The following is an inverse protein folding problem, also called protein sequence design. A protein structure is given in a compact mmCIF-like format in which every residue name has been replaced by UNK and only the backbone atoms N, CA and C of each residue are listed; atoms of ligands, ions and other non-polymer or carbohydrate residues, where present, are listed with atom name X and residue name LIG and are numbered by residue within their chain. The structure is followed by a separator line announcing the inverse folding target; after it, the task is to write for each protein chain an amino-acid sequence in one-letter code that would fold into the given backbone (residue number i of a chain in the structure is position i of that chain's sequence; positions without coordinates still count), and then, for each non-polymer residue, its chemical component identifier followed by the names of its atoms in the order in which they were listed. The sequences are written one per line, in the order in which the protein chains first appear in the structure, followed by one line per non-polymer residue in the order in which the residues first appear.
data_IF_610704476261
#
_entry.id   IF_610704476261
#
_cell.length_a   1.000
_cell.length_b   1.000
_cell.length_c   1.000
_cell.angle_alpha   90.00
_cell.angle_beta   90.00
_cell.angle_gamma   90.00
#
_symmetry.space_group_name_H-M   'P 1'
#
loop_
_entity.id
_entity.type
_entity.pdbx_description
1 polymer ?
#
# COMPACT_ATOMS: atom_id res chain seq x y z
N UNK A 1 24.00 22.37 -15.90
CA UNK A 1 22.91 23.01 -16.03
C UNK A 1 22.13 21.52 -16.43
N UNK A 2 21.19 22.39 -15.71
CA UNK A 2 19.58 21.16 -15.28
C UNK A 2 18.60 21.62 -17.17
N UNK A 3 18.79 20.33 -16.92
CA UNK A 3 17.62 20.04 -18.54
C UNK A 3 16.47 21.06 -18.37
N UNK A 4 15.51 21.30 -19.20
CA UNK A 4 13.90 21.43 -19.03
C UNK A 4 13.39 20.70 -18.86
N UNK A 5 12.10 20.39 -18.03
CA UNK A 5 11.34 19.35 -18.16
C UNK A 5 10.52 19.27 -18.90
N UNK A 6 10.23 18.04 -19.10
CA UNK A 6 9.81 17.39 -20.09
C UNK A 6 7.96 17.47 -19.63
N UNK A 7 7.14 16.95 -20.83
CA UNK A 7 5.92 16.76 -20.30
C UNK A 7 5.41 14.76 -19.82
N UNK A 8 5.92 14.03 -20.04
CA UNK A 8 5.99 12.69 -19.83
C UNK A 8 6.18 12.48 -18.46
N UNK A 9 5.74 11.17 -17.87
CA UNK A 9 5.61 11.02 -16.20
C UNK A 9 7.18 10.99 -15.81
N UNK A 10 8.33 10.45 -16.59
CA UNK A 10 9.47 10.46 -15.94
C UNK A 10 10.15 11.50 -16.34
N UNK A 11 10.46 12.58 -17.81
CA UNK A 11 10.91 13.86 -17.43
C UNK A 11 10.05 15.35 -17.09
N UNK A 12 8.76 15.27 -16.88
CA UNK A 12 8.13 16.67 -16.42
C UNK A 12 8.52 16.69 -14.47
N UNK A 13 8.37 17.81 -14.37
CA UNK A 13 8.70 18.54 -12.59
C UNK A 13 7.75 18.34 -11.73
N UNK A 14 7.81 17.45 -11.25
CA UNK A 14 6.77 16.88 -10.26
C UNK A 14 6.85 18.16 -8.81
N UNK A 15 5.65 18.82 -9.07
CA UNK A 15 4.44 20.03 -8.56
C UNK A 15 5.62 20.77 -7.26
N UNK A 16 6.85 21.45 -7.39
CA UNK A 16 7.80 22.34 -7.04
C UNK A 16 8.91 21.21 -6.30
N UNK A 17 9.10 19.81 -6.49
CA UNK A 17 9.96 18.98 -5.97
C UNK A 17 11.45 19.00 -6.78
N UNK A 18 12.05 19.21 -6.00
CA UNK A 18 13.47 18.78 -6.63
C UNK A 18 13.90 17.72 -7.68
N UNK A 19 14.33 17.95 -8.82
CA UNK A 19 14.63 17.00 -9.26
C UNK A 19 16.06 16.01 -9.21
N UNK A 20 16.18 14.72 -9.06
CA UNK A 20 17.36 14.22 -9.01
C UNK A 20 16.99 13.46 -10.27
N UNK A 21 18.29 13.30 -11.10
CA UNK A 21 18.82 12.07 -12.32
C UNK A 21 19.10 11.39 -11.94
N UNK A 22 18.12 10.23 -11.97
CA UNK A 22 18.43 8.60 -11.56
C UNK A 22 19.12 8.23 -12.49
N UNK A 23 18.50 8.46 -13.76
CA UNK A 23 18.66 8.17 -15.12
C UNK A 23 20.04 8.02 -15.30
N UNK A 24 20.95 9.04 -14.42
CA UNK A 24 22.45 9.75 -14.68
C UNK A 24 23.31 7.97 -14.43
N UNK A 25 23.95 8.19 -15.26
CA UNK A 25 25.27 6.73 -15.26
C UNK A 25 26.78 7.62 -14.61
N UNK A 26 26.46 8.86 -14.83
CA UNK A 26 27.92 9.70 -14.25
C UNK A 26 28.19 9.30 -12.66
N UNK A 27 29.45 8.84 -12.19
CA UNK A 27 29.51 9.55 -10.81
C UNK A 27 29.30 10.88 -10.49
N UNK A 28 28.26 10.89 -9.29
CA UNK A 28 28.29 12.58 -8.52
C UNK A 28 29.05 13.00 -7.52
N UNK A 29 29.31 11.98 -7.06
CA UNK A 29 29.79 12.03 -5.78
C UNK A 29 29.00 12.36 -4.56
N UNK A 30 29.91 13.29 -3.55
CA UNK A 30 28.66 13.20 -2.59
C UNK A 30 28.17 14.61 -2.72
N UNK A 31 26.79 14.98 -2.64
CA UNK A 31 26.29 16.04 -2.80
C UNK A 31 26.88 16.77 -1.82
N UNK A 32 27.01 18.47 -2.11
CA UNK A 32 27.42 19.17 -1.38
C UNK A 32 27.12 19.90 -0.18
N UNK A 33 25.83 19.90 -0.22
CA UNK A 33 24.82 19.67 0.96
C UNK A 33 25.26 19.03 2.04
N UNK A 34 25.49 17.50 1.71
CA UNK A 34 25.74 16.35 2.55
C UNK A 34 26.77 16.57 3.06
N UNK A 35 28.02 16.88 1.89
CA UNK A 35 29.23 16.91 2.74
C UNK A 35 29.54 17.92 3.41
N UNK A 36 28.83 18.71 3.46
CA UNK A 36 28.82 20.24 4.61
C UNK A 36 27.48 20.15 6.15
N UNK A 37 26.87 19.56 5.81
CA UNK A 37 25.40 19.04 6.88
C UNK A 37 26.07 18.32 7.83
N UNK A 38 26.68 18.64 9.21
CA UNK A 38 27.39 18.06 10.38
C UNK A 38 25.98 16.98 10.57
N UNK A 39 26.81 16.05 11.31
CA UNK A 39 25.58 14.65 12.08
C UNK A 39 24.91 14.12 10.82
N UNK A 40 25.03 14.42 9.21
CA UNK A 40 24.36 13.09 8.54
C UNK A 40 25.77 11.90 8.59
N UNK A 41 25.21 10.62 8.48
CA UNK A 41 25.98 9.53 7.83
C UNK A 41 26.68 9.59 6.39
N UNK A 42 26.14 10.21 5.98
CA UNK A 42 26.47 10.37 4.45
C UNK A 42 28.15 10.32 3.94
N UNK A 43 28.16 9.11 3.60
CA UNK A 43 29.83 9.36 2.58
C UNK A 43 29.96 9.45 1.44
N UNK A 44 31.01 9.82 1.04
CA UNK A 44 31.63 9.42 -0.38
C UNK A 44 32.12 8.22 -0.74
N UNK A 45 30.92 7.90 -1.72
CA UNK A 45 31.58 6.40 -2.13
C UNK A 45 31.99 6.17 -3.82
N UNK A 46 32.99 5.69 -4.06
CA UNK A 46 33.67 6.24 -5.40
C UNK A 46 32.76 5.28 -6.50
N UNK A 47 32.85 5.79 -7.53
CA UNK A 47 31.78 5.73 -8.65
C UNK A 47 29.81 6.02 -8.39
N UNK A 48 29.77 5.97 -7.57
CA UNK A 48 28.03 5.69 -7.15
C UNK A 48 27.60 7.14 -7.91
N UNK A 49 26.39 6.95 -8.78
CA UNK A 49 25.56 7.66 -9.43
C UNK A 49 24.74 8.60 -8.52
N UNK A 50 23.46 9.01 -8.90
CA UNK A 50 22.56 9.88 -7.94
C UNK A 50 21.71 8.26 -7.50
N UNK A 51 21.70 7.64 -8.54
CA UNK A 51 20.51 6.44 -8.69
C UNK A 51 21.40 5.29 -7.37
N UNK A 52 22.74 4.86 -7.20
CA UNK A 52 23.32 4.37 -6.41
C UNK A 52 23.04 5.22 -5.15
N UNK A 53 23.43 6.23 -5.04
CA UNK A 53 23.68 7.07 -3.57
C UNK A 53 22.03 6.78 -2.90
N UNK A 54 20.68 7.09 -3.77
CA UNK A 54 19.45 6.98 -3.06
C UNK A 54 19.42 5.38 -3.12
N UNK A 55 19.79 4.65 -3.79
CA UNK A 55 19.15 3.19 -3.22
C UNK A 55 20.07 2.56 -2.20
N UNK A 56 21.25 3.15 -2.06
CA UNK A 56 21.97 2.62 -1.10
C UNK A 56 21.59 3.17 0.28
N UNK A 57 21.14 4.72 0.41
CA UNK A 57 20.56 4.95 2.07
C UNK A 57 19.50 4.34 2.09
N UNK A 58 18.56 4.70 0.81
CA UNK A 58 17.30 3.92 1.27
C UNK A 58 17.75 2.43 2.11
N UNK A 59 18.09 1.60 1.47
CA UNK A 59 18.38 0.17 1.93
C UNK A 59 19.49 0.23 3.18
N UNK A 60 20.09 1.15 3.14
CA UNK A 60 20.86 1.40 4.65
C UNK A 60 19.61 1.68 6.02
N UNK A 61 18.43 2.06 5.72
CA UNK A 61 17.74 1.91 6.86
C UNK A 61 16.97 0.79 7.00
N UNK A 62 16.99 0.00 5.83
CA UNK A 62 16.50 -1.68 6.15
C UNK A 62 17.36 -2.49 6.89
N UNK A 63 18.70 -2.22 6.43
CA UNK A 63 19.88 -2.49 7.26
C UNK A 63 20.11 -2.45 8.90
N UNK A 64 19.99 -1.06 9.20
CA UNK A 64 20.09 -0.19 10.44
C UNK A 64 18.85 -0.82 11.57
N UNK A 65 17.57 -0.49 10.57
CA UNK A 65 16.56 -0.80 11.71
C UNK A 65 15.82 -1.94 11.38
N UNK A 66 15.45 -2.46 10.34
CA UNK A 66 15.13 -4.00 9.70
C UNK A 66 13.44 -3.80 9.44
N UNK A 67 13.34 -2.15 8.82
CA UNK A 67 12.06 -1.47 8.32
C UNK A 67 11.67 -3.35 6.77
N UNK A 68 10.81 -3.52 7.02
CA UNK A 68 10.55 -4.92 6.42
C UNK A 68 9.86 -3.94 4.78
N UNK A 69 9.52 -3.10 4.69
CA UNK A 69 9.08 -3.20 3.64
C UNK A 69 9.44 -1.45 3.57
N UNK A 70 8.70 -0.69 1.50
CA UNK A 70 8.60 0.47 1.26
C UNK A 70 7.34 0.79 0.67
N UNK A 71 6.58 1.78 0.78
CA UNK A 71 5.22 2.17 -0.18
C UNK A 71 5.95 3.73 -0.79
N UNK A 72 6.55 3.31 -2.26
CA UNK A 72 7.24 4.09 -2.90
C UNK A 72 6.27 5.18 -3.71
N UNK A 73 6.18 6.22 -3.41
CA UNK A 73 5.29 7.49 -3.65
C UNK A 73 5.69 7.53 -5.09
N UNK A 74 4.92 8.14 -5.63
CA UNK A 74 5.20 8.76 -7.22
C UNK A 74 5.97 7.92 -8.01
N UNK A 75 5.61 6.46 -7.90
CA UNK A 75 6.26 5.66 -8.57
C UNK A 75 6.68 5.30 -10.23
N UNK A 76 5.55 6.19 -10.85
CA UNK A 76 5.90 6.74 -11.83
C UNK A 76 6.72 7.34 -13.13
N UNK A 77 7.31 8.30 -11.80
CA UNK A 77 8.21 9.31 -12.02
C UNK A 77 10.12 9.06 -12.09
N UNK A 78 9.87 8.01 -11.84
CA UNK A 78 11.55 7.22 -11.85
C UNK A 78 11.48 5.91 -12.63
N UNK A 79 12.58 5.80 -13.14
CA UNK A 79 12.61 4.77 -14.32
C UNK A 79 12.48 3.16 -13.68
N UNK A 80 12.02 2.07 -14.22
CA UNK A 80 11.89 0.84 -13.68
C UNK A 80 12.92 0.28 -13.15
N UNK A 81 13.92 0.92 -13.99
CA UNK A 81 15.41 0.01 -13.31
C UNK A 81 16.07 0.01 -12.22
N UNK A 82 15.56 1.34 -11.73
CA UNK A 82 15.74 2.25 -10.35
C UNK A 82 15.03 1.44 -8.91
N UNK A 83 13.68 1.04 -9.42
CA UNK A 83 13.12 -0.10 -8.35
C UNK A 83 13.45 -0.96 -8.50
N UNK A 84 14.12 -1.94 -9.56
CA UNK A 84 14.69 -3.14 -9.76
C UNK A 84 15.81 -3.15 -8.76
N UNK A 85 16.61 -2.05 -8.46
CA UNK A 85 18.01 -1.71 -7.60
C UNK A 85 17.25 -1.47 -6.23
N UNK A 86 16.40 -0.74 -5.73
CA UNK A 86 15.91 -0.36 -5.04
C UNK A 86 15.81 -1.86 -4.05
N UNK A 87 14.93 -2.44 -4.88
CA UNK A 87 13.97 -3.95 -4.34
C UNK A 87 15.61 -4.82 -3.88
N UNK A 88 16.43 -4.39 -4.95
CA UNK A 88 17.51 -5.82 -4.89
C UNK A 88 18.13 -5.48 -3.33
N UNK A 89 18.57 -4.22 -3.32
CA UNK A 89 19.64 -3.52 -2.08
C UNK A 89 18.67 -4.07 -0.63
N UNK A 90 17.35 -3.86 -0.75
CA UNK A 90 16.76 -3.72 0.03
C UNK A 90 16.27 -5.03 0.97
N UNK A 91 16.33 -5.87 -0.15
CA UNK A 91 15.92 -7.40 0.17
C UNK A 91 17.25 -7.87 1.09
N UNK A 92 18.32 -7.41 0.46
CA UNK A 92 19.70 -7.93 0.65
C UNK A 92 19.88 -7.61 2.41
N UNK A 93 19.83 -6.58 2.21
CA UNK A 93 19.37 -5.53 3.77
C UNK A 93 18.80 -6.06 4.70
N UNK A 94 17.45 -6.68 4.52
CA UNK A 94 16.47 -7.19 5.61
C UNK A 94 17.21 -8.54 5.65
N UNK A 95 17.64 -9.56 4.88
CA UNK A 95 17.63 -10.64 4.96
C UNK A 95 19.36 -10.33 5.88
N UNK A 96 20.37 -9.70 5.93
CA UNK A 96 21.06 -9.38 6.51
C UNK A 96 20.72 -8.93 8.16
N UNK A 97 19.79 -7.88 8.36
CA UNK A 97 19.07 -7.43 9.66
C UNK A 97 18.59 -9.01 10.36
N UNK A 98 17.62 -9.26 9.38
CA UNK A 98 16.81 -10.48 10.53
C UNK A 98 18.19 -11.78 10.65
N UNK A 99 19.08 -11.95 10.19
CA UNK A 99 20.30 -13.16 10.45
C UNK A 99 20.83 -12.61 11.60
N UNK A 100 21.27 -11.17 11.22
CA UNK A 100 21.73 -10.33 12.75
C UNK A 100 21.11 -10.23 14.20
N UNK A 101 19.51 -10.09 13.81
CA UNK A 101 18.65 -10.05 14.78
C UNK A 101 17.19 -11.03 14.88
N UNK A 102 17.72 -12.29 15.20
CA UNK A 102 16.94 -12.96 15.29
C UNK A 102 15.87 -13.08 16.32
N UNK A 103 16.36 -12.50 17.89
CA UNK A 103 15.49 -12.66 18.38
C UNK A 103 14.24 -11.46 18.08
N UNK A 104 14.36 -10.33 16.93
CA UNK A 104 13.97 -9.18 16.67
C UNK A 104 13.09 -9.38 15.51
N UNK A 105 13.33 -10.38 14.83
CA UNK A 105 12.69 -11.05 13.42
C UNK A 105 11.09 -11.05 13.54
N UNK A 106 10.13 -10.29 12.89
CA UNK A 106 8.65 -10.52 13.25
C UNK A 106 8.23 -12.32 12.39
N UNK A 107 9.04 -12.03 11.54
CA UNK A 107 8.99 -13.88 10.89
C UNK A 107 9.95 -13.69 9.44
N UNK A 108 9.90 -15.04 8.61
CA UNK A 108 10.93 -14.61 7.63
C UNK A 108 10.17 -14.27 6.04
N UNK A 109 9.45 -13.44 6.20
CA UNK A 109 8.56 -12.83 5.15
C UNK A 109 9.80 -12.23 4.31
N UNK A 110 9.56 -11.96 3.00
CA UNK A 110 10.70 -10.86 2.09
C UNK A 110 10.53 -9.87 2.32
N UNK A 111 11.40 -8.65 1.66
CA UNK A 111 11.12 -6.93 1.82
C UNK A 111 10.03 -6.63 0.89
N UNK A 112 8.76 -6.30 1.35
CA UNK A 112 7.63 -5.71 0.70
C UNK A 112 7.93 -4.20 -0.03
N UNK A 113 7.62 -4.31 -1.17
CA UNK A 113 7.26 -3.31 -1.84
C UNK A 113 6.41 -3.34 -2.71
N UNK A 114 5.60 -1.85 -2.22
CA UNK A 114 4.59 -1.27 -3.28
C UNK A 114 4.60 -0.18 -3.48
N UNK A 115 3.86 0.31 -4.63
CA UNK A 115 3.96 1.57 -4.98
C UNK A 115 2.85 2.30 -6.03
N UNK A 116 3.04 3.64 -5.49
CA UNK A 116 1.79 4.63 -6.01
C UNK A 116 2.23 5.12 -7.53
N UNK A 117 1.09 4.55 -8.13
CA UNK A 117 1.05 4.53 -9.53
C UNK A 117 -0.46 5.56 -10.04
N UNK A 118 -0.84 6.57 -10.10
CA UNK A 118 -1.92 7.38 -10.08
C UNK A 118 -2.36 6.70 -11.24
N UNK A 119 -4.01 6.13 -10.96
CA UNK A 119 -4.60 5.63 -11.43
C UNK A 119 -4.48 4.05 -11.74
N UNK A 120 -3.35 3.63 -11.38
CA UNK A 120 -2.76 1.66 -11.49
C UNK A 120 -4.62 1.23 -10.44
N UNK A 121 -5.14 0.16 -11.01
CA UNK A 121 -5.91 -0.53 -10.38
C UNK A 121 -5.69 -2.31 -10.41
N UNK A 122 -6.41 -2.94 -10.63
CA UNK A 122 -6.65 -4.29 -10.35
C UNK A 122 -5.56 -4.86 -12.27
N UNK A 123 -4.61 -4.94 -12.51
CA UNK A 123 -3.55 -5.66 -14.04
C UNK A 123 -2.27 -5.53 -13.23
N UNK A 124 -1.66 -6.20 -14.30
CA UNK A 124 -0.62 -6.91 -14.12
C UNK A 124 0.24 -5.82 -15.45
N UNK A 125 1.17 -5.03 -14.29
CA UNK A 125 1.74 -4.10 -15.01
C UNK A 125 3.45 -4.38 -15.39
N UNK A 126 4.39 -3.40 -15.90
CA UNK A 126 5.87 -3.69 -15.60
C UNK A 126 6.67 -3.47 -14.22
N UNK A 127 5.80 -2.68 -13.31
CA UNK A 127 6.52 -2.56 -11.91
C UNK A 127 6.69 -4.18 -10.90
N UNK A 128 5.70 -5.13 -11.02
CA UNK A 128 6.22 -6.25 -11.01
C UNK A 128 6.84 -7.06 -11.21
N UNK A 129 7.79 -6.69 -12.52
CA UNK A 129 8.76 -7.76 -12.81
C UNK A 129 10.40 -6.87 -12.41
N UNK A 130 9.72 -5.12 -11.92
CA UNK A 130 11.14 -4.47 -11.84
C UNK A 130 10.65 -4.47 -10.04
N UNK A 131 10.67 -5.46 -9.27
CA UNK A 131 10.59 -5.37 -7.77
C UNK A 131 9.46 -5.10 -7.12
N UNK A 132 8.49 -4.59 -7.34
CA UNK A 132 6.71 -4.34 -6.56
C UNK A 132 5.95 -5.43 -6.52
N UNK A 133 5.88 -6.16 -5.17
CA UNK A 133 5.30 -7.00 -4.78
C UNK A 133 3.75 -6.39 -4.81
N UNK A 134 3.34 -5.48 -4.72
CA UNK A 134 1.89 -4.95 -5.29
C UNK A 134 2.27 -3.69 -5.50
N UNK A 135 0.62 -2.95 -6.58
CA UNK A 135 0.43 -1.68 -6.89
C UNK A 135 -1.00 -1.09 -6.03
N UNK A 136 -0.79 0.01 -5.49
CA UNK A 136 -1.60 0.79 -4.77
C UNK A 136 -2.88 -0.03 -6.16
N UNK A 137 -4.57 -0.31 -5.29
CA UNK A 137 -5.47 -0.17 -6.31
C UNK A 137 -6.32 1.31 -6.13
N UNK A 138 -6.37 1.99 -7.17
CA UNK A 138 -7.69 3.64 -6.74
C UNK A 138 -8.73 3.52 -7.34
N UNK A 139 -8.93 1.94 -8.40
CA UNK A 139 -10.74 1.90 -8.04
C UNK A 139 -11.19 1.57 -6.99
N UNK A 140 -10.50 0.73 -5.87
CA UNK A 140 -10.93 0.21 -5.01
C UNK A 140 -11.90 1.01 -4.34
N UNK A 141 -11.91 2.20 -4.02
CA UNK A 141 -12.67 3.11 -3.22
C UNK A 141 -14.07 3.31 -3.59
N UNK A 142 -13.98 3.97 -5.07
CA UNK A 142 -15.20 4.01 -5.95
C UNK A 142 -15.85 2.61 -6.01
N UNK A 143 -15.64 1.58 -6.28
CA UNK A 143 -16.46 0.23 -6.23
C UNK A 143 -16.79 -0.37 -5.20
N UNK A 144 -16.18 -0.02 -3.84
CA UNK A 144 -16.65 -0.06 -2.25
C UNK A 144 -17.99 1.37 -2.50
N UNK A 145 -17.96 2.04 -2.72
CA UNK A 145 -18.84 3.30 -2.65
C UNK A 145 -20.36 2.91 -2.82
N UNK A 146 -20.12 2.36 -3.92
CA UNK A 146 -21.38 1.34 -5.09
C UNK A 146 -21.79 0.82 -4.60
N UNK A 147 -21.01 -0.48 -3.24
CA UNK A 147 -21.59 -1.03 -3.13
C UNK A 147 -21.95 -1.22 -1.09
N UNK A 148 -22.36 -0.12 -1.19
CA UNK A 148 -22.24 0.57 -0.10
C UNK A 148 -23.85 -0.28 0.80
N UNK A 149 -24.64 0.50 -0.02
CA UNK A 149 -26.29 0.29 0.15
C UNK A 149 -26.12 -1.49 0.21
N UNK A 150 -25.72 -2.48 -0.97
CA UNK A 150 -25.44 -3.62 -0.95
C UNK A 150 -24.63 -4.33 -1.03
N UNK A 151 -23.91 -5.29 0.04
CA UNK A 151 -23.09 -5.98 -0.12
C UNK A 151 -22.58 -6.94 -1.52
N UNK A 152 -24.00 -7.27 -1.91
CA UNK A 152 -24.30 -8.42 -3.18
C UNK A 152 -23.09 -7.31 -4.66
N UNK A 153 -23.27 -6.26 -4.25
CA UNK A 153 -23.07 -5.77 -5.75
C UNK A 153 -21.36 -5.36 -5.71
N UNK A 154 -20.90 -5.87 -4.30
CA UNK A 154 -19.33 -6.40 -4.49
C UNK A 154 -19.13 -7.49 -5.09
N UNK A 155 -20.14 -8.60 -5.23
CA UNK A 155 -19.59 -9.61 -5.49
C UNK A 155 -18.74 -9.61 -7.24
N UNK A 156 -19.55 -9.29 -7.99
CA UNK A 156 -18.62 -9.27 -9.33
C UNK A 156 -17.12 -8.78 -9.36
N UNK A 157 -17.19 -7.99 -8.59
CA UNK A 157 -16.01 -6.97 -8.37
C UNK A 157 -14.97 -7.71 -7.52
N UNK A 158 -15.34 -8.48 -6.25
CA UNK A 158 -14.39 -9.18 -5.76
C UNK A 158 -14.01 -10.70 -6.76
N UNK A 159 -14.77 -11.28 -7.21
CA UNK A 159 -14.59 -12.29 -8.07
C UNK A 159 -13.63 -11.88 -9.41
N UNK A 160 -13.57 -11.20 -10.16
CA UNK A 160 -12.95 -10.40 -11.00
C UNK A 160 -11.33 -10.10 -10.30
N UNK A 161 -11.41 -9.64 -8.96
CA UNK A 161 -10.12 -9.59 -8.22
C UNK A 161 -9.36 -10.90 -7.80
N UNK A 162 -10.03 -11.79 -7.85
CA UNK A 162 -9.88 -13.18 -7.04
C UNK A 162 -9.06 -13.42 -8.16
N UNK A 163 -10.05 -13.98 -9.79
CA UNK A 163 -9.83 -14.28 -11.10
C UNK A 163 -8.38 -13.67 -11.49
N UNK A 164 -8.28 -12.70 -11.45
CA UNK A 164 -7.06 -11.48 -12.00
C UNK A 164 -5.93 -11.86 -11.02
N UNK A 165 -5.75 -11.60 -9.58
CA UNK A 165 -4.69 -11.83 -9.01
C UNK A 165 -4.15 -13.12 -8.22
N UNK A 166 -3.68 -13.92 -9.09
CA UNK A 166 -3.25 -15.14 -9.08
C UNK A 166 -1.79 -15.41 -8.82
N UNK A 167 -1.24 -14.42 -9.72
CA UNK A 167 0.52 -14.19 -9.69
C UNK A 167 0.70 -12.94 -9.90
N UNK A 168 0.09 -11.96 -8.87
CA UNK A 168 0.59 -10.27 -8.67
C UNK A 168 -0.49 -9.84 -7.50
N UNK A 169 -0.39 -9.33 -6.48
CA UNK A 169 -1.13 -8.55 -5.85
C UNK A 169 -1.24 -6.64 -5.97
N UNK A 170 -2.60 -6.08 -5.18
CA UNK A 170 -2.67 -5.08 -5.66
C UNK A 170 -2.66 -4.81 -3.67
N UNK A 171 -2.49 -3.58 -3.29
CA UNK A 171 -2.90 -2.37 -2.42
C UNK A 171 -4.18 -2.15 -2.61
N UNK A 172 -5.42 -2.96 -1.69
CA UNK A 172 -7.07 -1.98 -1.99
C UNK A 172 -7.45 -1.39 -0.70
N UNK A 173 -7.53 0.04 -0.26
CA UNK A 173 -7.55 0.87 0.32
C UNK A 173 -9.42 1.38 0.21
N UNK A 174 -9.83 2.00 1.40
CA UNK A 174 -11.00 2.76 1.48
C UNK A 174 -10.48 3.78 1.42
N UNK A 175 -10.07 4.49 2.60
CA UNK A 175 -9.86 5.97 2.87
C UNK A 175 -8.21 6.46 2.68
N UNK A 176 -7.66 7.58 2.20
CA UNK A 176 -6.33 8.13 1.73
C UNK A 176 -6.22 9.16 2.42
N UNK A 177 -4.78 9.66 2.61
CA UNK A 177 -4.83 11.02 2.61
C UNK A 177 -4.55 12.02 1.68
N UNK A 178 -4.61 11.15 0.32
CA UNK A 178 -4.74 12.27 -1.12
C UNK A 178 -5.76 11.33 -2.42
N UNK A 179 -7.20 11.37 -1.14
CA UNK A 179 -8.15 11.13 -1.59
C UNK A 179 -9.05 11.28 -1.05
N UNK A 180 -10.15 10.64 0.16
CA UNK A 180 -11.11 10.95 0.43
C UNK A 180 -11.12 10.02 1.90
N UNK A 181 -11.82 10.54 2.51
CA UNK A 181 -12.47 9.77 4.04
C UNK A 181 -13.93 8.72 3.40
N UNK A 182 -13.48 7.29 3.76
CA UNK A 182 -14.77 6.83 3.13
C UNK A 182 -15.65 6.48 4.45
N UNK A 183 -16.60 7.30 4.61
CA UNK A 183 -17.86 7.86 5.62
C UNK A 183 -18.83 7.02 5.21
N UNK A 184 -19.65 7.07 3.79
CA UNK A 184 -20.50 6.09 3.43
C UNK A 184 -20.45 5.04 3.71
N UNK A 185 -19.36 4.14 4.17
CA UNK A 185 -19.61 3.00 3.93
C UNK A 185 -19.89 2.58 5.64
N UNK A 186 -19.83 3.57 6.57
CA UNK A 186 -20.65 3.57 7.99
C UNK A 186 -20.06 1.98 8.64
N UNK A 187 -21.07 1.22 9.24
CA UNK A 187 -20.90 -0.34 10.00
C UNK A 187 -20.31 -1.07 9.04
N UNK A 188 -20.78 -1.23 7.49
CA UNK A 188 -20.24 -2.24 6.52
C UNK A 188 -18.66 -1.95 5.70
N UNK A 189 -18.40 -0.73 6.06
CA UNK A 189 -16.63 -0.52 5.80
C UNK A 189 -15.72 -1.81 6.07
N UNK A 190 -15.56 -1.91 7.45
CA UNK A 190 -14.78 -3.28 7.64
C UNK A 190 -15.05 -4.57 6.74
N UNK A 191 -16.01 -4.89 6.56
CA UNK A 191 -16.67 -5.88 5.47
C UNK A 191 -16.03 -5.86 4.12
N UNK A 192 -16.36 -4.11 3.67
CA UNK A 192 -16.35 -3.94 2.36
C UNK A 192 -14.52 -4.13 2.06
N UNK A 193 -13.73 -4.12 2.85
CA UNK A 193 -12.22 -3.39 2.80
C UNK A 193 -11.70 -5.05 3.12
N UNK A 194 -12.23 -5.86 4.52
CA UNK A 194 -11.21 -6.80 5.08
C UNK A 194 -11.76 -8.00 4.40
N UNK A 195 -13.06 -8.03 3.69
CA UNK A 195 -13.27 -9.46 3.01
C UNK A 195 -12.84 -9.46 1.50
N UNK A 196 -12.16 -8.65 0.88
CA UNK A 196 -11.44 -8.07 0.00
C UNK A 196 -10.63 -9.10 -0.78
N UNK A 197 -9.88 -9.51 -1.61
CA UNK A 197 -9.26 -10.41 -2.44
C UNK A 197 -7.83 -9.29 -2.81
N UNK A 198 -6.35 -9.70 -2.68
CA UNK A 198 -5.26 -8.76 -2.30
C UNK A 198 -4.92 -8.54 -0.60
N UNK A 199 -3.95 -7.26 -1.33
CA UNK A 199 -3.05 -6.66 0.25
C UNK A 199 -5.16 -5.44 0.63
N UNK A 200 -4.16 -5.43 1.71
CA UNK A 200 -5.50 -4.12 2.00
C UNK A 200 -4.44 -2.99 3.22
N UNK A 201 -4.87 -2.24 3.15
CA UNK A 201 -4.50 -0.82 3.67
C UNK A 201 -5.66 -0.32 4.64
N UNK A 202 -5.83 -0.67 6.07
CA UNK A 202 -6.64 0.69 6.60
C UNK A 202 -5.74 1.93 7.29
N UNK A 203 -6.41 2.89 6.74
CA UNK A 203 -6.29 4.62 7.03
C UNK A 203 -6.84 4.70 8.65
N UNK A 204 -5.76 5.53 9.00
CA UNK A 204 -5.96 5.48 10.85
C UNK A 204 -6.81 6.29 10.84
N UNK A 205 -8.02 5.95 12.26
CA UNK A 205 -9.50 5.93 12.16
C UNK A 205 -10.38 5.94 11.48
N UNK A 206 -10.27 5.06 10.34
CA UNK A 206 -11.50 4.52 9.80
C UNK A 206 -11.96 3.56 10.84
N UNK A 207 -11.73 3.01 11.81
CA UNK A 207 -11.78 1.88 12.93
C UNK A 207 -12.74 2.36 13.75
N UNK A 208 -12.50 3.92 13.62
CA UNK A 208 -13.03 4.86 15.04
C UNK A 208 -13.75 5.95 14.90
N UNK A 209 -14.19 5.64 12.86
CA UNK A 209 -14.96 6.75 12.36
C UNK A 209 -14.13 8.55 12.61
N UNK A 210 -13.13 8.60 12.44
CA UNK A 210 -12.47 9.43 12.67
C UNK A 210 -12.95 10.69 11.57
N UNK A 211 -13.48 11.66 12.19
CA UNK A 211 -14.00 12.79 11.55
C UNK A 211 -13.12 14.09 10.37
N UNK A 212 -13.72 14.25 9.17
CA UNK A 212 -12.61 14.56 8.47
C UNK A 212 -12.44 16.23 9.30
N UNK A 213 -11.21 16.95 9.20
CA UNK A 213 -10.57 18.03 9.72
C UNK A 213 -10.28 19.25 9.07
N UNK A 214 -10.30 20.00 9.33
CA UNK A 214 -10.18 21.65 8.54
C UNK A 214 -9.07 21.65 7.21
N UNK A 215 -10.01 22.21 6.27
CA UNK A 215 -9.59 22.35 5.47
C UNK A 215 -8.45 23.39 4.83
N UNK A 216 -7.46 23.90 4.01
CA UNK A 216 -6.76 24.97 3.56
C UNK A 216 -6.70 25.17 1.89
N UNK A 217 -5.11 25.58 2.24
CA UNK A 217 -4.89 25.54 0.14
C UNK A 217 -4.84 24.07 -0.12
N UNK A 218 -4.25 23.27 0.68
CA UNK A 218 -5.09 21.75 0.07
C UNK A 218 -6.43 21.22 0.66
N UNK A 219 -7.02 21.28 -0.64
CA UNK A 219 -8.49 20.74 0.02
C UNK A 219 -8.79 19.15 0.89
N UNK A 220 -7.58 18.64 0.17
CA UNK A 220 -7.46 17.17 0.97
C UNK A 220 -6.92 16.78 2.12
N UNK A 221 -6.49 18.22 3.08
CA UNK A 221 -5.83 18.53 4.31
C UNK A 221 -6.87 17.92 5.03
N UNK A 222 -7.83 18.06 5.04
CA UNK A 222 -8.75 17.61 6.26
C UNK A 222 -8.80 15.89 5.91
N UNK A 223 -8.87 14.86 5.41
CA UNK A 223 -7.92 13.75 5.57
C UNK A 223 -7.27 13.40 6.43
N UNK A 224 -6.31 14.29 6.69
CA UNK A 224 -5.42 14.24 7.79
C UNK A 224 -5.41 15.03 8.80
N UNK A 225 -7.02 15.12 9.53
CA UNK A 225 -6.96 15.67 11.05
C UNK A 225 -6.51 14.59 12.04
N UNK A 226 -6.26 15.12 13.26
CA UNK A 226 -6.10 14.53 14.54
C UNK A 226 -6.57 13.11 14.61
N UNK A 227 -6.09 12.01 14.89
CA UNK A 227 -6.99 11.10 15.93
C UNK A 227 -7.43 10.99 16.86
N UNK A 228 -8.79 10.49 16.54
CA UNK A 228 -9.69 10.69 17.73
C UNK A 228 -10.17 10.03 19.03
N UNK A 229 -8.40 9.71 19.44
CA UNK A 229 -8.35 8.84 20.28
C UNK A 229 -9.19 8.45 21.88
N UNK A 230 -9.59 9.60 22.45
CA UNK A 230 -11.55 9.30 23.25
C UNK A 230 -12.38 8.84 22.67
N UNK A 231 -12.55 8.24 21.47
CA UNK A 231 -13.91 7.69 21.03
C UNK A 231 -13.45 5.83 20.52
N UNK A 232 -12.13 6.18 20.75
CA UNK A 232 -11.78 4.41 20.66
C UNK A 232 -11.91 3.71 21.29
N UNK A 233 -11.81 3.76 23.04
CA UNK A 233 -12.67 3.38 24.05
C UNK A 233 -13.76 4.10 24.58
N UNK A 234 -14.52 5.13 23.72
CA UNK A 234 -15.96 5.24 23.97
C UNK A 234 -16.73 5.16 22.91
N UNK A 235 -17.46 6.11 22.72
CA UNK A 235 -18.29 6.02 21.52
C UNK A 235 -18.23 5.10 20.38
N UNK A 236 -16.59 4.52 20.07
CA UNK A 236 -16.65 4.08 18.82
C UNK A 236 -15.93 2.61 19.29
N UNK A 237 -15.90 2.10 20.45
CA UNK A 237 -15.58 1.34 21.03
C UNK A 237 -16.10 -0.14 20.42
N UNK A 238 -17.49 0.15 20.03
CA UNK A 238 -17.83 -1.10 19.76
C UNK A 238 -17.52 -1.36 17.79
N UNK A 239 -17.53 -0.02 17.19
CA UNK A 239 -17.04 -0.53 15.73
C UNK A 239 -15.62 -1.06 15.77
N UNK A 240 -14.63 -0.34 16.62
CA UNK A 240 -13.16 -0.82 16.82
C UNK A 240 -13.47 -2.48 16.91
N UNK A 241 -14.22 -2.52 17.47
CA UNK A 241 -14.13 -3.92 18.39
C UNK A 241 -14.70 -5.05 16.58
N UNK A 242 -15.69 -4.47 16.36
CA UNK A 242 -15.90 -5.36 15.10
C UNK A 242 -14.67 -4.82 14.17
N UNK A 243 -14.29 -4.38 13.35
CA UNK A 243 -12.94 -4.14 12.54
C UNK A 243 -12.00 -4.61 13.23
N UNK A 244 -11.37 -5.19 14.57
CA UNK A 244 -10.75 -5.64 15.17
C UNK A 244 -10.95 -7.18 14.98
N UNK A 245 -12.30 -7.96 15.06
CA UNK A 245 -13.06 -9.35 14.51
C UNK A 245 -12.57 -9.91 13.24
N UNK A 246 -13.05 -8.80 12.34
CA UNK A 246 -12.65 -9.20 11.05
C UNK A 246 -11.39 -9.24 10.59
N UNK A 247 -10.84 -8.12 11.07
CA UNK A 247 -9.15 -8.54 10.89
C UNK A 247 -8.40 -9.78 11.34
N UNK A 248 -8.75 -10.03 12.07
CA UNK A 248 -7.90 -11.52 13.13
C UNK A 248 -8.98 -12.30 12.20
N UNK A 249 -10.25 -12.37 11.78
CA UNK A 249 -10.46 -13.54 10.81
C UNK A 249 -9.95 -13.62 9.20
N UNK A 250 -9.16 -12.01 9.10
CA UNK A 250 -8.88 -12.13 7.99
C UNK A 250 -7.45 -12.86 8.35
N UNK A 251 -6.68 -12.33 9.08
CA UNK A 251 -5.57 -12.92 10.06
C UNK A 251 -5.18 -14.52 9.84
N UNK A 252 -6.37 -15.28 10.13
CA UNK A 252 -6.24 -16.79 10.49
C UNK A 252 -6.67 -17.43 8.84
N UNK A 253 -7.58 -16.84 8.24
CA UNK A 253 -7.51 -17.22 7.01
C UNK A 253 -7.43 -16.95 5.87
N UNK A 254 -6.05 -16.99 5.19
CA UNK A 254 -5.16 -16.76 4.13
C UNK A 254 -6.46 -16.84 2.63
N UNK A 255 -7.16 -17.44 2.59
CA UNK A 255 -8.03 -18.07 1.42
C UNK A 255 -8.69 -16.50 1.25
N UNK A 256 -8.85 -15.90 2.45
CA UNK A 256 -9.84 -13.77 1.96
C UNK A 256 -9.07 -13.38 1.37
N UNK A 257 -7.48 -13.35 1.32
CA UNK A 257 -6.58 -12.69 0.17
C UNK A 257 -6.54 -13.36 -0.65
N UNK A 258 -5.92 -14.02 -1.03
CA UNK A 258 -5.19 -15.18 -2.02
C UNK A 258 -6.05 -16.37 -2.50
N UNK A 259 -7.67 -16.35 -2.22
CA UNK A 259 -8.03 -17.75 -2.70
C UNK A 259 -8.57 -17.29 -3.72
N UNK A 260 -8.79 -18.30 -4.30
CA UNK A 260 -10.07 -18.24 -5.26
C UNK A 260 -11.25 -18.06 -5.15
N UNK A 261 -11.91 -17.53 -6.02
CA UNK A 261 -13.14 -16.99 -5.10
C UNK A 261 -14.11 -18.11 -6.48
N UNK A 262 -15.31 -18.99 -5.78
CA UNK A 262 -16.80 -19.26 -6.45
C UNK A 262 -18.08 -18.46 -5.27
N UNK A 263 -18.68 -17.76 -6.06
CA UNK A 263 -19.93 -16.89 -6.24
C UNK A 263 -21.00 -18.23 -5.87
N UNK A 264 -21.83 -18.10 -5.22
CA UNK A 264 -23.01 -19.34 -4.30
C UNK A 264 -24.09 -18.66 -5.24
N UNK A 265 -24.67 -19.89 -5.70
CA UNK A 265 -26.00 -19.51 -6.08
C UNK A 265 -27.34 -19.75 -4.68
N UNK A 266 -27.56 -18.49 -4.40
CA UNK A 266 -28.41 -18.64 -2.90
C UNK A 266 -30.47 -18.37 -3.19
N UNK A 267 -31.29 -18.45 -2.93
CA UNK A 267 -32.32 -18.19 -2.98
C UNK A 267 -32.46 -16.53 -2.27
N UNK A 268 -32.28 -16.42 -1.23
CA UNK A 268 -31.76 -15.02 -0.54
C UNK A 268 -30.35 -14.78 -0.25
N UNK A 269 -30.04 -12.89 -0.54
CA UNK A 269 -29.07 -12.88 -0.52
C UNK A 269 -27.78 -12.91 -1.35
N UNK A 270 -26.37 -12.96 -1.08
CA UNK A 270 -25.27 -13.17 -1.61
C UNK A 270 -23.97 -14.12 -0.73
N UNK A 271 -23.37 -14.64 -1.71
CA UNK A 271 -22.70 -15.29 -0.81
C UNK A 271 -21.59 -15.72 -2.07
N UNK A 272 -20.21 -16.31 -1.32
CA UNK A 272 -19.14 -16.79 -1.96
C UNK A 272 -17.93 -18.08 -1.21
N UNK A 273 -17.73 -18.39 -1.41
CA UNK A 273 -16.44 -19.30 -0.98
C UNK A 273 -14.87 -18.89 -1.80
N UNK A 274 -14.07 -18.67 -0.79
CA UNK A 274 -12.70 -18.73 -1.31
C UNK A 274 -11.92 -19.86 -0.53
N UNK A 275 -11.04 -20.22 -1.34
CA UNK A 275 -10.05 -21.34 -1.07
C UNK A 275 -8.63 -20.97 -1.49
N UNK A 276 -7.96 -21.43 -0.53
CA UNK A 276 -6.28 -21.04 -0.62
C UNK A 276 -5.49 -21.97 -0.08
N UNK A 277 -5.31 -23.09 -0.84
CA UNK A 277 -4.36 -24.38 0.00
C UNK A 277 -5.95 -25.40 0.13
N UNK A 278 -5.69 -25.75 1.71
CA UNK A 278 -6.40 -26.09 2.92
C UNK A 278 -7.12 -25.23 3.38
N UNK A 279 -7.11 -24.12 3.27
CA UNK A 279 -8.31 -23.40 4.05
C UNK A 279 -9.45 -22.76 2.99
N UNK A 280 -10.53 -22.72 3.54
CA UNK A 280 -11.68 -22.97 3.04
C UNK A 280 -12.49 -21.63 3.36
N UNK A 281 -12.79 -20.64 3.21
CA UNK A 281 -13.94 -20.08 3.96
C UNK A 281 -15.22 -19.45 2.88
N UNK A 282 -16.23 -19.63 3.48
CA UNK A 282 -17.46 -19.39 2.96
C UNK A 282 -18.54 -17.98 3.81
N UNK A 283 -18.17 -16.95 3.14
CA UNK A 283 -18.86 -15.93 3.30
C UNK A 283 -20.38 -15.51 2.44
N UNK A 284 -21.27 -15.40 3.84
CA UNK A 284 -23.02 -15.12 3.20
C UNK A 284 -23.30 -14.03 4.01
N UNK A 285 -24.11 -12.79 3.41
CA UNK A 285 -24.73 -12.03 3.38
C UNK A 285 -26.28 -12.13 3.31
N UNK A 286 -26.97 -12.62 4.54
CA UNK A 286 -28.28 -12.59 4.31
C UNK A 286 -29.22 -11.52 3.63
N UNK A 287 -28.57 -10.24 3.56
CA UNK A 287 -29.28 -9.36 3.13
C UNK A 287 -29.79 -8.43 4.35
N UNK A 288 -30.19 -7.67 3.93
CA UNK A 288 -30.76 -6.32 5.03
C UNK A 288 -31.91 -6.98 6.01
N UNK A 289 -32.13 -6.98 7.25
CA UNK A 289 -33.06 -7.34 8.19
C UNK A 289 -33.91 -5.85 8.12
#
# INVERSE_FOLDING_TARGET
DHDSPGFDDLTLSLAFLPDIKTESTTPSGLPAFYANKPGTKAKFIEGYTPRDYLTHWLSQWVHDYGIDGFRVDTAKNVELPAWQQLKTQASAALREWKQANPDKALDDSPFWMTGEAWGHGVMKSDYYRYGFDAMINFDYQEQAAKAVDCLAEMGPVWQQMADKMQDFNVLSYLSSHDTRLFREGGDKAAELLLLSPGAVQIFYGDESARPFGPTGSDPLQGTRSDMNWQDVSGKSAAAVAHWQRISQFRARHPAIGAGQQTTLTLKHGYGFVRQYGDDTVMVVWAGRR
#
